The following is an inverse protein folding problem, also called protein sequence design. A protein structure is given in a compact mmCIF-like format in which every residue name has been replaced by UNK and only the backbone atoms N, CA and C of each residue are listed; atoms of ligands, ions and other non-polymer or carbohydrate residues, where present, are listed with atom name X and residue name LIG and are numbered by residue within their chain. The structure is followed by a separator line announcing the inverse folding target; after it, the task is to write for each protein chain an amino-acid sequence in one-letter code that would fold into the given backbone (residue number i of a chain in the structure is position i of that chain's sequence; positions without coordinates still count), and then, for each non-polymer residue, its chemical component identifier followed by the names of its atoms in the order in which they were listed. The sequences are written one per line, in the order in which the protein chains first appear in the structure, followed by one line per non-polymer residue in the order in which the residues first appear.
data_IF_260865069309
#
_entry.id   IF_260865069309
#
_cell.length_a   1.000
_cell.length_b   1.000
_cell.length_c   1.000
_cell.angle_alpha   90.00
_cell.angle_beta   90.00
_cell.angle_gamma   90.00
#
_symmetry.space_group_name_H-M   'P 1'
#
loop_
_entity.id
_entity.type
_entity.pdbx_description
1 polymer ?
#
# COMPACT_ATOMS: atom_id res chain seq x y z
N UNK A 1 -24.39 -2.17 -4.85
CA UNK A 1 -23.23 -3.30 -4.08
C UNK A 1 -24.02 -3.86 -2.83
N UNK A 2 -24.55 -2.90 -1.75
CA UNK A 2 -25.39 -3.19 -0.64
C UNK A 2 -26.75 -4.21 -0.47
N UNK A 3 -27.28 -4.22 -1.37
CA UNK A 3 -28.45 -5.01 -2.00
C UNK A 3 -28.04 -6.73 -2.41
N UNK A 4 -26.72 -6.62 -2.74
CA UNK A 4 -25.79 -7.91 -3.20
C UNK A 4 -25.15 -8.84 -1.71
N UNK A 5 -24.69 -7.33 -1.16
CA UNK A 5 -24.26 -8.19 0.31
C UNK A 5 -25.65 -8.44 0.71
N UNK A 6 -26.74 -8.08 0.83
CA UNK A 6 -27.41 -8.99 1.96
C UNK A 6 -28.37 -9.82 0.89
N UNK A 7 -28.29 -10.09 -0.04
CA UNK A 7 -28.57 -11.12 -0.78
C UNK A 7 -27.20 -12.65 -0.86
N UNK A 8 -25.99 -12.19 -0.62
CA UNK A 8 -25.11 -13.14 -0.57
C UNK A 8 -25.32 -13.64 0.75
N UNK A 9 -25.49 -12.72 1.78
CA UNK A 9 -25.88 -13.12 3.82
C UNK A 9 -27.05 -14.02 3.62
N UNK A 10 -28.05 -13.98 2.82
CA UNK A 10 -29.35 -14.30 2.65
C UNK A 10 -29.48 -16.01 2.22
N UNK A 11 -28.07 -15.86 1.32
CA UNK A 11 -28.32 -17.15 0.59
C UNK A 11 -26.67 -18.05 1.54
N UNK A 12 -27.04 -17.56 2.55
CA UNK A 12 -25.25 -18.22 3.19
C UNK A 12 -25.82 -19.35 4.29
N UNK A 13 -25.37 -20.71 3.91
CA UNK A 13 -26.01 -21.75 5.24
C UNK A 13 -25.08 -21.97 5.85
N UNK A 14 -25.85 -22.40 7.41
CA UNK A 14 -25.13 -22.14 8.70
C UNK A 14 -25.16 -23.62 9.03
N UNK A 15 -23.98 -24.36 9.57
CA UNK A 15 -23.76 -25.66 9.55
C UNK A 15 -23.46 -25.66 11.24
N UNK A 16 -24.16 -26.00 11.92
CA UNK A 16 -23.84 -26.17 13.60
C UNK A 16 -23.34 -26.83 13.86
N UNK A 17 -21.99 -27.21 14.97
CA UNK A 17 -21.32 -28.02 14.86
C UNK A 17 -21.33 -28.20 16.60
N UNK A 18 -20.76 -29.16 17.15
CA UNK A 18 -19.61 -29.39 18.35
C UNK A 18 -18.99 -28.41 18.59
N UNK A 19 -18.23 -29.15 17.83
CA UNK A 19 -16.81 -28.91 17.52
C UNK A 19 -15.91 -28.47 15.64
N UNK A 20 -15.51 -27.33 15.75
CA UNK A 20 -15.11 -27.56 14.63
C UNK A 20 -14.61 -28.53 13.59
N UNK A 21 -14.65 -28.93 12.24
CA UNK A 21 -14.10 -30.32 11.78
C UNK A 21 -12.33 -29.96 11.25
N UNK A 22 -11.65 -30.90 11.53
CA UNK A 22 -10.17 -30.94 11.72
C UNK A 22 -9.49 -29.89 10.17
N UNK A 23 -10.41 -30.23 9.03
CA UNK A 23 -10.39 -29.20 8.00
C UNK A 23 -10.58 -27.88 7.98
N UNK A 24 -11.47 -27.78 9.12
CA UNK A 24 -11.98 -26.83 8.69
C UNK A 24 -10.65 -25.42 9.68
N UNK A 25 -10.37 -26.37 10.42
CA UNK A 25 -9.78 -25.44 11.59
C UNK A 25 -8.44 -25.53 10.13
N UNK A 26 -7.81 -26.13 9.97
CA UNK A 26 -6.85 -26.06 8.79
C UNK A 26 -6.87 -24.41 8.04
N UNK A 27 -8.00 -24.65 7.41
CA UNK A 27 -8.74 -23.75 6.81
C UNK A 27 -8.63 -22.61 7.81
N UNK A 28 -9.16 -22.23 8.41
CA UNK A 28 -8.93 -21.15 8.63
C UNK A 28 -7.49 -20.45 9.56
N UNK A 29 -6.97 -21.40 9.73
CA UNK A 29 -5.26 -21.13 9.68
C UNK A 29 -4.82 -20.42 8.18
N UNK A 30 -4.81 -21.23 7.60
CA UNK A 30 -5.08 -20.68 5.61
C UNK A 30 -5.39 -19.38 6.01
N UNK A 31 -6.57 -19.27 6.26
CA UNK A 31 -7.32 -17.57 6.13
C UNK A 31 -6.31 -17.01 6.76
N UNK A 32 -6.51 -17.22 8.01
CA UNK A 32 -5.82 -15.89 8.66
C UNK A 32 -4.20 -15.38 8.15
N UNK A 33 -3.32 -16.45 7.44
CA UNK A 33 -2.45 -15.97 6.58
C UNK A 33 -3.05 -15.47 5.60
N UNK A 34 -3.50 -15.48 4.61
CA UNK A 34 -3.97 -14.39 3.77
C UNK A 34 -4.66 -13.39 3.82
N UNK A 35 -5.42 -13.28 5.08
CA UNK A 35 -5.85 -11.79 6.07
C UNK A 35 -5.00 -11.49 6.35
N UNK A 36 -3.55 -11.85 6.62
CA UNK A 36 -2.52 -11.38 6.88
C UNK A 36 -1.70 -10.39 6.46
N UNK A 37 -1.98 -10.52 4.78
CA UNK A 37 -1.40 -9.74 3.98
C UNK A 37 -2.14 -8.41 3.58
N UNK A 38 -3.46 -8.48 4.13
CA UNK A 38 -4.18 -7.07 3.54
C UNK A 38 -4.51 -6.61 4.80
N UNK A 39 -4.14 -6.74 5.68
CA UNK A 39 -4.81 -6.03 6.96
C UNK A 39 -4.21 -4.36 7.61
N UNK A 40 -3.65 -3.88 6.47
CA UNK A 40 -3.58 -2.34 6.64
C UNK A 40 -4.60 -1.61 7.12
N UNK A 41 -6.14 -2.19 6.34
CA UNK A 41 -7.07 -1.47 6.18
C UNK A 41 -7.95 -2.07 7.64
N UNK A 42 -7.97 -3.22 7.77
CA UNK A 42 -8.45 -3.92 8.67
C UNK A 42 -8.48 -3.64 10.06
N UNK A 43 -9.34 -3.03 11.24
CA UNK A 43 -8.69 -3.19 12.49
C UNK A 43 -8.83 -4.88 12.74
N UNK A 44 -8.48 -5.58 13.87
CA UNK A 44 -8.10 -6.81 14.65
C UNK A 44 -9.86 -7.29 14.80
N UNK A 45 -10.94 -6.71 15.63
CA UNK A 45 -11.93 -6.83 15.72
C UNK A 45 -12.85 -6.93 14.38
N UNK A 46 -12.56 -6.39 13.00
CA UNK A 46 -13.00 -6.88 11.69
C UNK A 46 -12.39 -7.99 11.02
N UNK A 47 -11.50 -7.99 11.37
CA UNK A 47 -10.08 -9.26 11.17
C UNK A 47 -10.55 -10.40 11.69
N UNK A 48 -11.29 -10.68 12.91
CA UNK A 48 -11.73 -11.85 13.80
C UNK A 48 -13.19 -12.16 13.19
N UNK A 49 -13.73 -11.07 12.59
CA UNK A 49 -15.61 -10.95 12.27
C UNK A 49 -15.45 -11.45 10.94
N UNK A 50 -14.56 -11.95 10.17
CA UNK A 50 -14.04 -11.96 8.93
C UNK A 50 -13.81 -13.57 8.61
N UNK A 51 -12.62 -13.78 9.64
CA UNK A 51 -12.52 -15.22 9.96
C UNK A 51 -13.13 -16.43 10.77
N UNK A 52 -13.98 -15.60 11.48
CA UNK A 52 -15.14 -16.46 12.26
C UNK A 52 -16.30 -16.78 11.77
N UNK A 53 -16.99 -15.94 10.30
CA UNK A 53 -17.96 -16.16 9.63
C UNK A 53 -17.33 -16.98 8.57
N UNK A 54 -16.70 -16.62 8.18
CA UNK A 54 -15.87 -17.12 6.51
C UNK A 54 -15.34 -18.10 6.78
N UNK A 55 -15.60 -19.19 7.54
CA UNK A 55 -14.49 -20.14 7.77
C UNK A 55 -14.23 -21.07 7.05
N UNK A 56 -14.88 -21.31 5.92
CA UNK A 56 -14.44 -22.31 5.31
C UNK A 56 -13.14 -22.04 4.24
N UNK A 57 -12.66 -23.50 3.29
CA UNK A 57 -11.60 -22.94 2.74
C UNK A 57 -11.85 -21.89 1.55
N UNK A 58 -10.81 -20.66 1.65
CA UNK A 58 -11.36 -19.66 0.94
C UNK A 58 -10.66 -19.38 -0.81
N UNK A 59 -9.92 -20.61 -0.74
CA UNK A 59 -9.61 -21.18 -2.70
C UNK A 59 -10.28 -21.68 -3.33
N UNK A 60 -12.09 -21.93 -2.55
CA UNK A 60 -13.03 -22.27 -3.76
C UNK A 60 -13.77 -20.96 -3.84
N UNK A 61 -13.86 -20.22 -5.06
CA UNK A 61 -14.67 -19.29 -5.41
C UNK A 61 -16.48 -19.47 -5.17
N UNK A 62 -17.13 -18.67 -4.85
CA UNK A 62 -18.53 -18.48 -4.46
C UNK A 62 -19.41 -18.71 -5.48
N UNK A 63 -18.91 -18.30 -6.95
CA UNK A 63 -18.72 -18.54 -8.19
C UNK A 63 -19.39 -20.64 -8.22
N UNK A 64 -18.75 -21.12 -7.60
CA UNK A 64 -18.26 -23.17 -7.69
C UNK A 64 -19.21 -23.48 -6.70
N UNK A 65 -19.28 -22.55 -5.41
CA UNK A 65 -19.72 -23.22 -4.44
C UNK A 65 -21.43 -22.65 -4.79
N UNK A 66 -21.69 -21.71 -5.41
CA UNK A 66 -23.05 -21.43 -5.19
C UNK A 66 -23.44 -20.63 -4.03
N UNK A 67 -23.00 -20.73 -2.93
CA UNK A 67 -23.34 -20.23 -1.68
C UNK A 67 -22.11 -20.16 -0.43
N UNK A 68 -22.20 -19.37 0.45
CA UNK A 68 -20.97 -19.05 1.55
C UNK A 68 -21.64 -20.35 3.12
N UNK A 69 -20.69 -21.13 3.23
CA UNK A 69 -20.88 -22.12 4.34
C UNK A 69 -20.53 -21.65 5.42
N UNK A 70 -20.88 -21.17 6.88
CA UNK A 70 -20.38 -20.52 8.02
C UNK A 70 -20.92 -21.61 9.18
N UNK A 71 -19.46 -22.79 9.52
CA UNK A 71 -19.86 -23.05 10.34
C UNK A 71 -19.86 -22.62 11.78
N UNK A 72 -20.50 -22.87 12.02
CA UNK A 72 -21.20 -22.27 13.50
C UNK A 72 -20.90 -23.21 14.96
N UNK A 73 -20.06 -23.02 15.99
CA UNK A 73 -19.77 -23.51 17.14
C UNK A 73 -20.63 -23.05 18.02
N UNK A 74 -21.14 -23.98 19.35
CA UNK A 74 -21.68 -23.04 20.31
C UNK A 74 -20.75 -22.11 20.86
N UNK A 75 -21.91 -21.15 21.20
CA UNK A 75 -21.62 -19.60 21.29
C UNK A 75 -21.33 -18.78 20.38
N UNK A 76 -21.26 -18.80 19.27
CA UNK A 76 -20.46 -18.17 17.92
C UNK A 76 -22.13 -17.22 17.67
N UNK A 77 -22.82 -18.33 17.38
CA UNK A 77 -24.47 -17.22 16.92
C UNK A 77 -25.26 -17.65 18.13
N UNK A 78 -26.24 -16.92 17.89
CA UNK A 78 -27.64 -17.07 18.87
C UNK A 78 -28.95 -18.07 18.17
N UNK A 79 -29.01 -17.96 17.00
CA UNK A 79 -29.87 -18.27 15.62
C UNK A 79 -29.23 -17.99 14.09
N UNK A 80 -30.12 -18.82 13.49
CA UNK A 80 -29.34 -18.61 12.15
C UNK A 80 -29.81 -16.84 11.51
N UNK A 81 -30.61 -16.12 11.93
CA UNK A 81 -31.20 -14.78 11.99
C UNK A 81 -29.62 -14.15 12.46
N UNK A 82 -29.42 -14.55 13.90
CA UNK A 82 -28.01 -13.56 14.01
C UNK A 82 -26.59 -14.32 13.39
N UNK A 83 -26.36 -15.60 12.50
CA UNK A 83 -25.35 -15.73 11.85
C UNK A 83 -25.46 -14.68 10.16
N UNK A 84 -26.73 -15.08 10.05
CA UNK A 84 -26.79 -14.21 8.21
C UNK A 84 -26.47 -13.00 8.56
N UNK A 85 -26.92 -12.42 9.75
CA UNK A 85 -27.03 -10.99 10.21
C UNK A 85 -25.18 -10.55 10.68
N UNK A 86 -24.33 -11.10 11.03
CA UNK A 86 -23.03 -11.02 11.18
C UNK A 86 -22.11 -11.51 9.67
N UNK A 87 -22.74 -12.55 9.30
CA UNK A 87 -22.37 -12.52 7.99
C UNK A 87 -22.50 -11.66 6.94
N UNK A 88 -23.77 -11.06 6.67
CA UNK A 88 -23.54 -9.64 6.09
C UNK A 88 -22.71 -8.58 6.78
N UNK A 89 -22.08 -8.33 8.01
CA UNK A 89 -21.35 -7.07 8.34
C UNK A 89 -19.84 -7.66 8.22
N UNK A 90 -19.30 -8.89 8.32
CA UNK A 90 -18.09 -9.30 7.47
C UNK A 90 -18.19 -9.16 6.13
N UNK A 91 -19.40 -9.54 5.01
CA UNK A 91 -19.37 -8.73 3.73
C UNK A 91 -19.33 -7.33 3.66
N UNK A 92 -19.72 -6.51 4.97
CA UNK A 92 -20.11 -5.27 4.61
C UNK A 92 -18.25 -4.92 4.85
N UNK A 93 -17.73 -5.16 5.74
CA UNK A 93 -15.80 -4.84 6.07
C UNK A 93 -15.36 -4.96 4.52
N UNK A 94 -15.70 -6.55 4.06
CA UNK A 94 -15.38 -7.05 2.64
C UNK A 94 -15.12 -5.73 1.39
N UNK A 95 -16.06 -5.93 1.17
CA UNK A 95 -16.65 -5.06 -0.22
C UNK A 95 -17.27 -3.64 0.10
N UNK A 96 -17.54 -2.91 1.47
CA UNK A 96 -18.34 -1.80 1.24
C UNK A 96 -17.58 -0.70 1.99
N UNK A 97 -16.65 -0.80 2.87
CA UNK A 97 -15.68 -0.13 3.52
C UNK A 97 -15.04 0.92 2.99
N UNK A 98 -14.62 2.12 3.24
CA UNK A 98 -14.20 2.76 2.13
C UNK A 98 -13.21 2.47 1.15
N UNK A 99 -13.54 2.36 -0.21
CA UNK A 99 -12.27 2.34 -0.52
C UNK A 99 -11.46 3.75 -1.15
N UNK A 100 -10.16 3.86 -0.44
CA UNK A 100 -9.74 5.11 -0.86
C UNK A 100 -9.26 5.12 -2.59
N UNK A 101 -9.59 6.02 -2.71
CA UNK A 101 -9.61 6.47 -4.53
C UNK A 101 -7.69 6.16 -4.68
N UNK A 102 -6.96 5.37 -5.17
CA UNK A 102 -5.61 5.60 -5.33
C UNK A 102 -4.71 6.50 -5.92
N UNK A 103 -4.21 7.54 -5.69
CA UNK A 103 -3.75 8.56 -6.58
C UNK A 103 -2.53 8.40 -7.16
N UNK A 104 -2.99 7.58 -8.80
CA UNK A 104 -1.23 6.88 -9.19
C UNK A 104 -0.28 7.73 -9.51
N UNK A 105 -0.72 9.06 -10.08
CA UNK A 105 0.67 9.99 -9.81
C UNK A 105 1.37 10.68 -8.73
N UNK A 106 0.68 10.46 -7.38
CA UNK A 106 1.48 10.66 -6.14
C UNK A 106 1.82 9.15 -5.58
N UNK A 107 0.98 7.68 -5.66
CA UNK A 107 1.38 6.67 -5.36
C UNK A 107 0.76 6.64 -4.11
N UNK A 108 -0.50 7.46 -3.94
CA UNK A 108 -1.23 8.21 -2.20
C UNK A 108 -1.97 7.09 -2.80
N UNK A 109 -2.47 6.43 -1.48
CA UNK A 109 -3.60 5.52 -1.02
C UNK A 109 -3.43 3.92 -1.98
N UNK A 110 -2.91 3.90 -2.72
CA UNK A 110 -1.99 2.64 -3.66
C UNK A 110 -2.26 1.09 -3.34
N UNK A 111 -1.47 1.38 -1.95
CA UNK A 111 -1.32 0.10 -1.16
C UNK A 111 -2.95 0.00 -0.28
N UNK A 112 -3.72 0.68 -0.07
CA UNK A 112 -4.92 0.72 0.88
C UNK A 112 -6.01 -0.43 -0.15
N UNK A 113 -5.93 0.66 -1.74
CA UNK A 113 -6.60 0.15 -2.71
C UNK A 113 -6.72 -1.00 -3.39
N UNK A 114 -4.92 -1.29 -3.15
CA UNK A 114 -4.85 -2.75 -3.56
C UNK A 114 -4.91 -3.74 -3.16
N UNK A 115 -4.81 -3.84 -1.23
CA UNK A 115 -5.05 -4.86 -0.13
C UNK A 115 -6.69 -4.80 -0.23
N UNK A 116 -7.61 -3.86 -0.44
CA UNK A 116 -9.36 -4.07 -0.49
C UNK A 116 -9.82 -5.24 -1.49
N UNK A 117 -8.58 -4.97 -2.45
CA UNK A 117 -9.20 -5.83 -3.94
C UNK A 117 -8.41 -6.90 -3.86
N UNK A 118 -7.18 -7.04 -3.06
CA UNK A 118 -6.97 -8.40 -2.98
C UNK A 118 -7.53 -9.05 -1.74
N UNK A 119 -7.62 -8.43 -1.20
CA UNK A 119 -8.76 -9.28 0.22
C UNK A 119 -10.11 -9.79 -0.47
N UNK A 120 -10.83 -8.74 -1.35
CA UNK A 120 -11.87 -9.18 -2.51
C UNK A 120 -11.87 -10.51 -2.73
N UNK A 121 -10.99 -10.60 -3.71
CA UNK A 121 -10.53 -11.68 -4.66
C UNK A 121 -10.06 -12.91 -3.51
N UNK A 122 -9.52 -13.15 -2.61
CA UNK A 122 -8.80 -14.04 -1.67
C UNK A 122 -10.36 -14.74 -0.33
N UNK A 123 -10.58 -13.65 -0.62
CA UNK A 123 -11.39 -14.70 0.42
C UNK A 123 -12.68 -15.18 -0.70
N UNK A 124 -12.90 -16.29 -0.99
CA UNK A 124 -14.04 -16.90 -2.30
C UNK A 124 -13.90 -16.18 -2.80
N UNK A 125 -13.05 -15.08 -3.47
CA UNK A 125 -13.39 -14.33 -4.71
C UNK A 125 -14.54 -13.38 -4.57
N UNK A 126 -15.25 -13.33 -3.89
CA UNK A 126 -16.60 -12.31 -3.13
C UNK A 126 -16.80 -11.14 -4.19
N UNK A 127 -15.29 -10.45 -4.08
CA UNK A 127 -15.68 -9.01 -4.98
C UNK A 127 -15.60 -9.40 -6.25
N UNK A 128 -15.46 -10.24 -7.24
CA UNK A 128 -15.42 -10.86 -8.51
C UNK A 128 -16.83 -10.80 -8.49
N UNK A 129 -17.80 -12.04 -7.93
CA UNK A 129 -18.91 -12.48 -7.36
C UNK A 129 -19.73 -11.04 -7.41
N UNK A 130 -19.22 -10.19 -6.29
CA UNK A 130 -20.61 -9.41 -5.79
C UNK A 130 -20.35 -8.59 -7.56
N UNK A 131 -19.12 -7.98 -7.96
CA UNK A 131 -18.64 -7.18 -9.17
C UNK A 131 -19.77 -7.70 -10.44
N UNK A 132 -19.84 -9.54 -10.54
CA UNK A 132 -20.71 -9.50 -11.83
C UNK A 132 -22.05 -9.89 -11.45
N UNK A 133 -22.52 -10.10 -10.34
CA UNK A 133 -24.25 -9.88 -9.52
C UNK A 133 -24.34 -8.00 -9.95
N UNK A 134 -23.62 -6.91 -10.13
CA UNK A 134 -23.92 -5.96 -10.16
C UNK A 134 -24.38 -5.50 -11.68
N UNK A 135 -23.50 -6.09 -12.18
CA UNK A 135 -23.54 -5.83 -13.65
C UNK A 135 -24.76 -6.83 -14.02
N UNK A 136 -25.00 -7.87 -13.60
CA UNK A 136 -26.11 -8.43 -14.38
C UNK A 136 -27.70 -7.64 -13.47
N UNK A 137 -27.66 -7.05 -12.39
CA UNK A 137 -28.85 -6.38 -12.08
C UNK A 137 -29.17 -5.17 -12.92
N UNK A 138 -27.77 -4.25 -13.84
CA UNK A 138 -28.22 -2.90 -14.43
C UNK A 138 -27.99 -3.58 -16.13
N UNK A 139 -27.70 -4.54 -16.41
CA UNK A 139 -27.70 -4.57 -17.81
C UNK A 139 -28.46 -6.06 -18.73
N UNK A 140 -28.94 -5.94 -19.26
CA UNK A 140 -29.90 -6.64 -20.07
C UNK A 140 -28.64 -7.90 -20.15
N UNK A 141 -29.16 -9.27 -20.02
CA UNK A 141 -28.30 -10.49 -20.36
C UNK A 141 -27.75 -10.25 -21.68
N UNK A 142 -28.41 -9.69 -22.55
CA UNK A 142 -27.37 -9.86 -24.05
C UNK A 142 -26.76 -9.26 -23.99
N UNK A 143 -26.04 -8.38 -23.18
CA UNK A 143 -24.94 -7.34 -24.06
C UNK A 143 -23.69 -7.36 -22.64
N UNK A 144 -23.37 -8.40 -21.91
CA UNK A 144 -22.46 -8.93 -20.99
C UNK A 144 -21.34 -9.86 -21.76
N UNK A 145 -21.62 -9.97 -23.36
CA UNK A 145 -20.70 -10.60 -24.18
C UNK A 145 -19.48 -10.25 -23.92
N UNK A 146 -18.52 -10.66 -24.92
CA UNK A 146 -17.23 -10.21 -25.41
C UNK A 146 -17.28 -9.20 -26.21
N UNK A 147 -18.05 -8.53 -26.74
CA UNK A 147 -17.99 -7.97 -28.07
C UNK A 147 -18.41 -6.51 -27.28
N UNK A 148 -18.47 -6.14 -25.51
CA UNK A 148 -18.58 -4.35 -24.92
C UNK A 148 -17.10 -4.36 -24.51
N UNK A 149 -16.49 -5.66 -23.88
CA UNK A 149 -15.03 -5.25 -23.69
C UNK A 149 -14.29 -4.48 -24.66
N UNK A 150 -14.27 -5.29 -25.96
CA UNK A 150 -13.48 -5.15 -27.20
C UNK A 150 -13.60 -3.75 -27.91
N UNK A 151 -14.65 -3.14 -27.13
CA UNK A 151 -15.04 -1.55 -27.29
C UNK A 151 -13.84 -0.73 -26.70
N UNK A 152 -13.60 0.75 -27.15
CA UNK A 152 -12.29 1.62 -26.70
C UNK A 152 -13.53 2.72 -25.53
N UNK A 153 -13.16 1.92 -24.46
CA UNK A 153 -13.82 3.18 -23.46
C UNK A 153 -13.73 5.35 -24.03
N UNK A 154 -12.57 5.14 -24.29
CA UNK A 154 -12.53 6.83 -25.34
C UNK A 154 -13.25 6.94 -26.77
N UNK A 155 -14.30 5.77 -26.60
CA UNK A 155 -14.97 6.03 -27.94
C UNK A 155 -15.57 7.17 -28.20
N UNK A 156 -15.95 8.23 -28.75
CA UNK A 156 -16.68 9.33 -29.01
C UNK A 156 -18.36 9.49 -29.00
N UNK A 157 -18.21 8.30 -29.77
CA UNK A 157 -20.16 8.11 -30.43
C UNK A 157 -20.47 6.39 -28.85
N UNK A 158 -20.01 6.33 -27.63
CA UNK A 158 -20.29 5.61 -26.39
C UNK A 158 -20.93 7.12 -25.72
N UNK A 159 -22.04 6.73 -24.86
CA UNK A 159 -22.68 7.02 -24.05
C UNK A 159 -22.17 7.54 -23.02
N UNK A 160 -21.91 8.07 -22.01
CA UNK A 160 -21.65 7.90 -20.47
C UNK A 160 -22.01 6.86 -19.72
N UNK A 161 -23.07 5.86 -19.86
CA UNK A 161 -23.55 5.19 -18.91
C UNK A 161 -23.00 4.19 -20.05
N UNK A 162 -22.73 3.80 -21.04
CA UNK A 162 -21.93 2.51 -22.19
C UNK A 162 -20.62 2.44 -21.76
N UNK A 163 -19.83 3.59 -21.80
CA UNK A 163 -18.58 3.75 -21.02
C UNK A 163 -18.50 3.59 -19.90
N UNK A 164 -19.13 3.96 -18.68
CA UNK A 164 -19.19 2.56 -17.19
C UNK A 164 -19.14 1.52 -17.54
N UNK A 165 -20.29 1.14 -18.37
CA UNK A 165 -20.35 -0.28 -18.83
C UNK A 165 -19.02 -1.09 -19.20
N UNK A 166 -18.44 -0.59 -20.00
CA UNK A 166 -16.86 -1.01 -20.83
C UNK A 166 -16.17 -1.03 -20.06
N UNK A 167 -16.11 0.08 -19.20
CA UNK A 167 -14.92 0.01 -17.52
C UNK A 167 -15.25 -0.73 -16.79
N UNK A 168 -16.48 -1.18 -16.86
CA UNK A 168 -16.73 -2.34 -15.42
C UNK A 168 -16.83 -3.41 -16.08
N UNK A 169 -16.79 -3.61 -16.77
CA UNK A 169 -16.93 -5.12 -17.94
C UNK A 169 -15.27 -5.67 -18.43
N UNK A 170 -14.16 -4.45 -18.46
CA UNK A 170 -13.07 -4.90 -18.28
C UNK A 170 -12.26 -5.03 -16.78
N UNK A 171 -12.87 -4.24 -16.06
CA UNK A 171 -12.36 -4.54 -14.67
C UNK A 171 -13.30 -5.98 -14.05
N UNK A 172 -14.01 -6.38 -14.54
CA UNK A 172 -14.49 -8.03 -14.84
C UNK A 172 -13.84 -8.58 -15.07
N UNK A 173 -13.63 -8.71 -16.35
CA UNK A 173 -12.25 -8.89 -16.87
C UNK A 173 -10.93 -9.63 -16.24
N UNK A 174 -10.11 -8.15 -15.46
CA UNK A 174 -9.45 -8.29 -14.99
C UNK A 174 -9.46 -9.01 -13.66
N UNK A 175 -10.75 -9.12 -13.02
CA UNK A 175 -10.84 -9.80 -11.54
C UNK A 175 -11.05 -11.00 -11.75
N UNK A 176 -11.35 -11.50 -13.16
CA UNK A 176 -11.84 -13.12 -13.51
C UNK A 176 -10.45 -13.44 -14.05
N UNK A 177 -9.53 -13.51 -14.60
CA UNK A 177 -8.38 -13.73 -14.95
C UNK A 177 -7.85 -14.86 -13.77
N UNK A 178 -7.23 -15.94 -14.50
CA UNK A 178 -6.63 -16.85 -13.12
C UNK A 178 -5.84 -16.41 -12.08
N UNK A 179 -4.71 -15.77 -12.82
CA UNK A 179 -3.39 -14.82 -11.89
C UNK A 179 -3.68 -13.52 -11.80
N UNK A 180 -5.07 -13.07 -11.26
CA UNK A 180 -5.24 -11.61 -10.97
C UNK A 180 -4.86 -12.09 -9.64
N UNK A 181 -4.77 -12.76 -8.79
CA UNK A 181 -4.64 -12.80 -7.43
C UNK A 181 -3.37 -12.47 -7.34
N UNK A 182 -2.24 -13.33 -8.10
CA UNK A 182 -1.01 -13.05 -8.14
C UNK A 182 -0.92 -11.56 -8.49
N UNK A 183 -1.26 -11.50 -9.57
CA UNK A 183 -1.06 -10.06 -9.90
C UNK A 183 -1.42 -9.23 -9.02
N UNK A 184 -2.51 -8.69 -8.30
CA UNK A 184 -2.56 -8.19 -7.15
C UNK A 184 -1.64 -8.23 -5.76
N UNK A 185 -1.33 -8.98 -5.50
CA UNK A 185 -0.64 -9.67 -4.87
C UNK A 185 1.17 -9.06 -4.98
N UNK A 186 1.25 -9.08 -6.26
CA UNK A 186 2.67 -8.34 -6.95
C UNK A 186 2.34 -6.50 -6.61
N UNK A 187 1.22 -6.26 -7.21
CA UNK A 187 0.86 -4.43 -6.64
C UNK A 187 1.11 -4.58 -5.34
N UNK A 188 0.53 -5.29 -4.46
CA UNK A 188 0.70 -4.85 -3.14
C UNK A 188 1.91 -5.15 -2.33
N UNK A 189 2.34 -6.03 -2.84
CA UNK A 189 3.94 -6.69 -2.10
C UNK A 189 5.36 -5.46 -2.54
N UNK A 190 5.17 -5.37 -4.10
CA UNK A 190 6.65 -5.12 -4.91
C UNK A 190 6.42 -3.29 -4.53
N UNK A 191 5.34 -2.87 -4.79
CA UNK A 191 5.19 -1.62 -4.33
C UNK A 191 5.37 -0.60 -2.53
N UNK A 192 5.21 -1.86 -1.99
CA UNK A 192 4.73 -1.48 -0.29
C UNK A 192 5.92 -0.46 0.12
N UNK A 193 7.24 -1.27 -0.40
CA UNK A 193 8.59 0.63 0.11
C UNK A 193 8.55 1.51 -0.33
N UNK A 194 7.76 1.28 -1.49
CA UNK A 194 7.20 2.93 -2.27
C UNK A 194 6.37 3.72 -1.35
N UNK A 195 5.39 2.79 -1.55
CA UNK A 195 4.12 3.23 -0.65
C UNK A 195 4.55 3.81 0.52
N UNK A 196 5.11 3.29 1.54
CA UNK A 196 5.54 3.95 2.61
C UNK A 196 6.37 5.14 2.48
N UNK A 197 7.64 5.07 2.16
CA UNK A 197 7.68 5.86 1.29
C UNK A 197 7.24 7.66 0.83
N UNK A 198 6.43 7.05 0.08
CA UNK A 198 5.38 8.27 -0.63
C UNK A 198 4.25 8.64 0.73
N UNK A 199 4.54 8.26 1.84
CA UNK A 199 3.28 8.82 3.10
C UNK A 199 4.38 8.73 3.91
N UNK A 200 5.33 8.55 3.84
CA UNK A 200 6.55 9.66 4.96
C UNK A 200 6.84 10.70 3.99
N UNK A 201 6.93 11.53 3.02
CA UNK A 201 6.82 11.99 2.25
C UNK A 201 5.81 12.92 2.30
N UNK A 202 4.37 12.55 2.54
CA UNK A 202 3.44 12.99 2.81
C UNK A 202 2.90 13.79 4.20
N UNK A 203 3.24 12.75 4.95
CA UNK A 203 3.48 13.40 6.36
C UNK A 203 4.33 14.36 6.64
N UNK A 204 6.02 14.14 6.12
CA UNK A 204 6.43 15.36 6.28
C UNK A 204 5.91 16.97 6.00
N UNK A 205 5.29 16.74 4.81
CA UNK A 205 4.58 17.85 4.13
C UNK A 205 2.94 18.38 5.13
N UNK A 206 2.63 17.30 5.52
CA UNK A 206 1.58 17.96 6.60
C UNK A 206 1.76 18.44 7.90
N UNK A 207 3.25 18.29 8.42
CA UNK A 207 4.14 18.47 9.97
C UNK A 207 4.56 19.60 9.81
N UNK A 208 5.05 20.00 8.52
CA UNK A 208 5.15 21.53 7.86
C UNK A 208 4.35 22.11 7.72
N UNK A 209 3.02 21.66 7.17
CA UNK A 209 2.00 22.64 6.95
C UNK A 209 1.87 23.47 8.19
N UNK A 210 1.63 22.23 9.23
CA UNK A 210 0.96 22.37 10.73
C UNK A 210 1.67 23.36 11.56
N UNK A 211 3.12 22.91 11.34
CA UNK A 211 3.95 23.99 12.34
C UNK A 211 3.93 25.50 11.85
N UNK A 212 4.24 25.65 10.80
CA UNK A 212 3.60 26.70 9.86
C UNK A 212 2.75 27.58 10.40
N UNK A 213 1.54 26.75 9.95
CA UNK A 213 -0.06 27.78 10.82
C UNK A 213 0.86 28.08 12.47
N UNK A 214 0.61 26.97 12.78
CA UNK A 214 1.03 26.90 14.94
C UNK A 214 2.34 28.47 15.20
N UNK A 215 2.91 28.22 14.20
CA UNK A 215 4.01 29.62 13.81
C UNK A 215 3.08 31.17 13.92
N UNK A 216 2.05 30.98 12.91
CA UNK A 216 1.22 32.11 12.46
C UNK A 216 -0.05 32.37 14.06
N UNK A 217 0.23 31.70 14.44
CA UNK A 217 -0.52 31.42 15.63
C UNK A 217 -2.25 30.97 15.61
N UNK A 218 -2.44 30.14 14.94
CA UNK A 218 -3.26 29.12 14.57
C UNK A 218 -3.69 28.17 15.35
N UNK A 219 -4.57 28.00 16.27
CA UNK A 219 -4.47 26.95 17.14
C UNK A 219 -5.54 25.65 16.46
N UNK A 220 -4.34 24.59 16.56
CA UNK A 220 -4.88 23.42 15.95
C UNK A 220 -5.83 22.77 16.73
N UNK A 221 -6.85 22.04 16.39
CA UNK A 221 -7.81 21.45 17.01
C UNK A 221 -6.84 20.55 17.89
N UNK A 222 -7.69 20.55 19.62
CA UNK A 222 -7.75 19.41 20.34
C UNK A 222 -7.50 17.91 19.92
N UNK A 223 -8.49 17.37 18.64
CA UNK A 223 -8.15 16.34 18.67
C UNK A 223 -6.77 15.74 17.69
N UNK A 224 -6.26 16.85 17.29
CA UNK A 224 -5.15 16.29 16.37
C UNK A 224 -4.34 15.33 16.94
N UNK A 225 -4.04 14.28 16.61
CA UNK A 225 -3.57 13.46 16.56
C UNK A 225 -2.05 13.26 16.20
N UNK A 226 -1.57 14.85 15.93
CA UNK A 226 0.28 14.81 15.45
C UNK A 226 0.98 14.96 16.31
N UNK A 227 1.98 14.23 16.87
CA UNK A 227 2.58 14.22 18.44
C UNK A 227 4.00 13.98 17.48
N UNK A 228 4.17 14.35 16.54
CA UNK A 228 5.59 14.44 15.93
C UNK A 228 6.28 15.89 16.24
N UNK A 229 7.57 15.77 16.68
CA UNK A 229 8.28 17.14 17.07
C UNK A 229 9.11 17.63 16.10
N UNK A 230 9.60 18.98 16.43
CA UNK A 230 10.27 20.15 15.31
C UNK A 230 11.55 19.55 14.52
N UNK A 231 12.02 18.49 15.41
CA UNK A 231 13.30 17.97 15.67
C UNK A 231 13.22 16.38 14.99
N UNK A 232 12.33 15.86 14.90
CA UNK A 232 11.69 14.79 13.90
C UNK A 232 11.67 15.35 12.78
N UNK A 233 10.50 15.89 12.61
CA UNK A 233 10.52 16.85 11.53
C UNK A 233 11.59 17.38 9.91
N UNK A 234 12.90 17.89 11.08
CA UNK A 234 14.01 18.40 10.89
C UNK A 234 14.76 16.77 10.14
N UNK A 235 14.83 16.02 11.16
CA UNK A 235 15.36 14.88 10.79
C UNK A 235 14.93 13.59 9.28
N UNK A 236 13.53 13.73 9.69
CA UNK A 236 12.44 13.59 8.75
C UNK A 236 12.78 13.41 6.97
N UNK A 237 13.09 15.37 7.57
CA UNK A 237 13.38 15.83 6.13
C UNK A 237 14.85 15.53 5.71
N UNK A 238 15.78 15.69 7.14
CA UNK A 238 17.23 15.84 6.61
C UNK A 238 17.58 14.09 5.57
N UNK A 239 16.66 13.08 6.04
CA UNK A 239 16.94 11.75 5.72
C UNK A 239 16.23 12.05 3.98
N UNK A 240 15.25 12.23 3.69
CA UNK A 240 14.82 12.34 2.54
C UNK A 240 15.48 13.14 1.33
N UNK A 241 16.14 14.68 1.87
CA UNK A 241 16.36 15.33 1.01
C UNK A 241 18.20 14.64 0.75
N UNK A 242 18.76 13.73 1.61
CA UNK A 242 20.21 13.63 1.58
C UNK A 242 20.20 12.20 0.35
N UNK A 243 19.15 11.83 0.58
CA UNK A 243 18.75 10.37 -0.81
C UNK A 243 18.88 9.30 0.80
N UNK A 244 19.34 9.40 1.97
CA UNK A 244 19.54 8.17 2.65
C UNK A 244 17.91 7.31 3.22
N UNK A 245 17.24 8.15 2.72
CA UNK A 245 15.80 7.04 2.87
C UNK A 245 15.52 6.76 1.55
N UNK A 246 16.06 7.37 0.91
CA UNK A 246 15.87 6.44 -0.30
C UNK A 246 16.80 5.46 -0.76
N UNK A 247 18.08 5.51 0.04
CA UNK A 247 18.76 4.02 0.33
C UNK A 247 17.67 2.95 1.23
N UNK A 248 17.20 3.87 2.77
CA UNK A 248 16.45 2.78 3.43
C UNK A 248 15.38 1.78 2.57
N UNK A 249 15.05 2.54 1.00
CA UNK A 249 13.82 1.86 0.52
C UNK A 249 14.84 0.68 -0.26
N UNK A 250 15.16 1.21 -0.79
CA UNK A 250 16.36 0.07 -1.81
C UNK A 250 16.67 -0.77 -0.85
N UNK A 251 17.15 -0.89 0.33
CA UNK A 251 17.60 -1.71 1.43
C UNK A 251 16.02 -2.59 2.09
N UNK A 252 14.54 -1.86 1.69
CA UNK A 252 13.43 -2.30 1.74
C UNK A 252 13.09 -3.69 0.58
N UNK A 253 13.56 -3.36 -0.77
CA UNK A 253 13.48 -3.96 -1.92
C UNK A 253 14.47 -5.44 -1.94
N UNK A 254 15.53 -4.67 -1.29
CA UNK A 254 16.65 -6.21 -0.80
C UNK A 254 16.15 -7.08 -0.20
N UNK A 255 15.37 -7.33 0.91
CA UNK A 255 15.44 -7.84 1.75
C UNK A 255 14.38 -8.36 1.31
N UNK A 256 13.57 -8.25 0.44
CA UNK A 256 12.35 -8.80 -0.49
C UNK A 256 13.23 -9.68 -1.21
N UNK A 257 14.54 -9.08 -2.09
CA UNK A 257 14.98 -10.03 -2.72
C UNK A 257 15.82 -10.94 -2.30
N UNK A 258 16.08 -10.77 -1.12
CA UNK A 258 16.97 -12.01 -0.23
C UNK A 258 16.02 -12.85 0.82
N UNK A 259 14.60 -12.46 1.01
CA UNK A 259 13.70 -13.49 1.75
C UNK A 259 13.66 -15.00 0.86
N UNK A 260 13.50 -15.66 1.55
CA UNK A 260 13.76 -17.14 1.23
C UNK A 260 12.26 -17.47 -0.26
N UNK A 261 12.91 -17.63 -1.49
CA UNK A 261 11.96 -17.97 -2.57
C UNK A 261 10.95 -19.03 -1.99
N UNK A 262 11.19 -20.41 -0.56
CA UNK A 262 9.93 -21.46 -0.45
C UNK A 262 9.70 -20.36 0.70
N UNK A 263 9.76 -19.24 0.84
CA UNK A 263 9.15 -18.63 2.39
C UNK A 263 7.58 -17.90 1.85
N UNK A 264 6.97 -17.51 3.01
CA UNK A 264 5.60 -17.03 3.31
C UNK A 264 5.62 -16.23 2.17
N UNK A 265 6.51 -14.95 2.42
CA UNK A 265 6.33 -14.07 1.44
C UNK A 265 5.86 -14.02 -0.10
N UNK A 266 6.60 -15.39 -0.65
CA UNK A 266 6.89 -16.00 -1.76
C UNK A 266 5.69 -17.32 -2.09
N UNK A 267 5.81 -18.22 -1.95
CA UNK A 267 5.21 -19.26 -1.79
C UNK A 267 4.35 -19.43 -0.74
N UNK A 268 3.47 -18.62 -0.38
CA UNK A 268 2.41 -18.17 0.71
C UNK A 268 1.27 -18.46 0.16
N UNK A 269 0.25 -17.54 0.69
CA UNK A 269 -1.14 -17.26 0.34
C UNK A 269 -0.86 -16.44 -0.74
N UNK A 270 -0.46 -15.75 -1.96
CA UNK A 270 -0.21 -15.02 -2.79
C UNK A 270 0.26 -15.17 -3.80
N UNK A 271 0.01 -16.58 -4.13
CA UNK A 271 0.52 -17.52 -5.43
C UNK A 271 1.81 -16.20 -6.41
N UNK A 272 2.61 -16.02 -5.35
CA UNK A 272 3.57 -15.43 -6.42
C UNK A 272 4.92 -15.87 -6.76
N UNK A 273 5.18 -16.15 -8.14
CA UNK A 273 6.46 -16.60 -8.45
C UNK A 273 7.71 -15.91 -8.18
N UNK A 274 8.84 -16.18 -7.57
CA UNK A 274 9.74 -15.34 -7.25
C UNK A 274 10.55 -15.33 -8.86
N UNK A 275 10.42 -15.96 -9.20
CA UNK A 275 11.27 -16.02 -10.83
C UNK A 275 10.77 -15.05 -11.66
N UNK A 276 9.33 -14.92 -11.71
CA UNK A 276 8.83 -13.93 -12.63
C UNK A 276 8.74 -12.33 -11.49
N UNK A 277 8.64 -12.60 -10.19
CA UNK A 277 8.76 -11.03 -9.44
C UNK A 277 10.13 -10.41 -9.07
N UNK A 278 11.23 -11.28 -9.43
CA UNK A 278 12.78 -11.07 -8.94
C UNK A 278 13.04 -9.93 -9.88
N UNK A 279 13.22 -9.74 -11.28
CA UNK A 279 13.46 -9.13 -12.38
C UNK A 279 12.05 -7.53 -12.16
N UNK A 280 10.84 -7.81 -11.46
CA UNK A 280 10.85 -6.45 -11.25
C UNK A 280 11.38 -5.49 -10.25
N UNK A 281 11.43 -6.44 -9.16
CA UNK A 281 12.36 -5.98 -7.89
C UNK A 281 13.42 -5.36 -8.22
N UNK A 282 13.79 -5.66 -9.15
CA UNK A 282 15.50 -5.26 -9.55
C UNK A 282 15.54 -4.59 -10.43
N UNK A 283 14.46 -4.19 -11.40
CA UNK A 283 13.93 -2.70 -11.65
C UNK A 283 13.96 -1.67 -11.34
N UNK A 284 12.47 -2.20 -9.90
CA UNK A 284 12.12 -1.09 -9.23
C UNK A 284 13.54 -0.56 -8.11
N UNK A 285 14.20 -1.33 -7.87
CA UNK A 285 15.52 -0.96 -6.94
C UNK A 285 16.31 -0.17 -8.03
N UNK A 286 16.40 -0.48 -9.08
CA UNK A 286 17.60 0.35 -9.82
C UNK A 286 16.98 1.62 -9.81
N UNK A 287 15.53 1.99 -10.50
CA UNK A 287 14.63 2.95 -10.42
C UNK A 287 14.56 3.82 -9.30
N UNK A 288 14.42 3.16 -8.21
CA UNK A 288 14.55 3.78 -6.92
C UNK A 288 16.02 4.61 -6.15
N UNK A 289 17.05 3.48 -6.71
CA UNK A 289 18.23 3.44 -6.32
C UNK A 289 18.69 5.04 -6.96
N UNK A 290 18.25 5.03 -8.66
CA UNK A 290 18.67 6.40 -9.53
C UNK A 290 17.82 7.38 -9.26
N UNK A 291 16.56 7.81 -8.61
CA UNK A 291 15.94 8.76 -8.63
C UNK A 291 16.09 9.16 -6.94
N UNK A 292 16.05 8.18 -5.96
CA UNK A 292 15.25 8.64 -4.82
C UNK A 292 17.11 8.88 -4.03
N UNK A 293 17.99 8.30 -4.13
CA UNK A 293 19.22 8.11 -3.87
C UNK A 293 20.74 8.74 -4.91
N UNK A 294 20.65 8.39 -5.60
CA UNK A 294 21.58 8.93 -6.94
C UNK A 294 21.25 10.73 -6.91
N UNK A 295 19.64 11.23 -7.34
CA UNK A 295 20.06 12.43 -7.52
C UNK A 295 20.46 13.13 -6.13
N UNK A 296 20.32 12.56 -5.15
CA UNK A 296 20.98 13.43 -3.94
C UNK A 296 22.13 12.91 -3.40
N UNK A 297 23.34 12.11 -3.98
CA UNK A 297 24.00 11.73 -3.68
C UNK A 297 25.34 12.74 -3.99
N UNK A 298 25.06 14.00 -4.52
CA UNK A 298 25.79 14.70 -4.80
C UNK A 298 26.11 16.28 -3.58
N UNK A 299 27.59 16.71 -3.73
CA UNK A 299 27.55 17.80 -2.64
C UNK A 299 26.43 18.44 -1.84
N UNK A 300 25.72 19.03 -2.95
CA UNK A 300 24.91 20.28 -2.16
C UNK A 300 24.03 19.65 -1.39
N UNK A 301 23.53 18.28 -1.70
CA UNK A 301 22.22 17.86 -1.19
C UNK A 301 23.15 17.73 0.67
N UNK A 302 24.08 16.64 0.58
CA UNK A 302 25.02 16.33 1.87
C UNK A 302 25.11 17.31 2.66
N UNK A 303 25.41 18.67 2.26
CA UNK A 303 25.19 19.62 3.28
C UNK A 303 24.04 19.99 4.04
N UNK A 304 22.89 18.98 3.73
CA UNK A 304 21.80 19.47 4.58
C UNK A 304 21.60 18.81 5.72
N UNK A 305 22.77 17.52 5.84
CA UNK A 305 23.05 17.12 7.42
C UNK A 305 23.71 17.96 8.12
N UNK A 306 24.47 18.82 7.57
CA UNK A 306 24.94 19.74 8.77
C UNK A 306 23.82 20.69 10.04
N UNK A 307 22.69 20.50 9.36
CA UNK A 307 21.59 21.05 10.08
C UNK A 307 20.81 20.29 11.21
N UNK A 308 21.31 18.62 11.36
CA UNK A 308 21.29 17.94 12.58
C UNK A 308 22.38 17.91 13.28
N UNK A 309 23.50 18.78 12.95
CA UNK A 309 24.99 17.75 13.61
C UNK A 309 25.02 18.92 15.23
N UNK A 310 25.72 19.18 16.01
CA UNK A 310 26.49 19.90 16.47
C UNK A 310 27.73 20.33 16.04
N UNK A 311 28.28 21.59 16.19
CA UNK A 311 29.38 21.72 15.92
C UNK A 311 30.76 20.71 15.68
N UNK A 312 31.43 20.44 16.52
CA UNK A 312 32.60 19.32 16.95
C UNK A 312 31.33 18.65 15.36
N UNK A 313 30.95 17.58 15.13
CA UNK A 313 30.48 16.87 14.15
C UNK A 313 30.38 17.15 12.63
N UNK A 314 30.01 18.46 13.12
CA UNK A 314 29.53 19.08 11.45
C UNK A 314 31.34 19.43 11.10
N UNK A 315 32.22 19.99 11.58
CA UNK A 315 33.47 19.99 11.60
C UNK A 315 34.16 18.87 10.79
N UNK A 316 34.08 17.38 11.92
CA UNK A 316 34.95 16.30 11.19
C UNK A 316 33.87 15.92 9.77
N UNK A 317 32.67 16.19 9.72
CA UNK A 317 32.06 15.88 9.08
C UNK A 317 32.13 16.41 7.10
N UNK A 318 32.46 17.69 7.59
CA UNK A 318 33.27 18.51 6.54
C UNK A 318 34.50 18.32 5.99
N UNK A 319 35.52 17.76 7.22
CA UNK A 319 36.85 17.94 6.79
C UNK A 319 36.74 15.72 5.69
N UNK A 320 36.09 15.66 6.22
CA UNK A 320 35.66 13.94 5.68
C UNK A 320 35.39 14.15 3.96
N UNK A 321 33.74 15.25 4.15
CA UNK A 321 33.48 15.34 2.92
C UNK A 321 34.24 15.64 1.74
N UNK A 322 35.29 16.97 2.14
CA UNK A 322 36.61 17.66 1.64
C UNK A 322 37.33 16.48 0.97
N UNK A 323 37.99 15.55 2.33
CA UNK A 323 38.70 14.62 1.86
C UNK A 323 38.47 13.69 0.60
N UNK A 324 36.94 13.13 0.64
CA UNK A 324 36.69 12.31 -0.22
C UNK A 324 35.84 13.13 -1.94
N UNK A 325 35.71 14.34 -1.66
CA UNK A 325 35.66 15.08 -2.69
C UNK A 325 36.86 15.70 -3.61
N UNK A 326 37.97 15.08 -2.74
CA UNK A 326 39.01 15.92 -3.23
C UNK A 326 39.84 14.32 -4.42
N UNK A 327 39.56 13.11 -4.10
CA UNK A 327 39.80 11.94 -3.84
C UNK A 327 38.90 11.60 -5.61
N UNK A 328 37.95 11.64 -5.85
CA UNK A 328 36.87 11.45 -7.16
C UNK A 328 37.36 12.20 -8.15
N UNK A 329 38.36 12.19 -9.82
CA UNK A 329 38.70 12.44 -10.28
C UNK A 329 37.19 12.64 -11.44
N UNK A 330 35.80 11.82 -11.22
CA UNK A 330 34.48 11.95 -11.79
C UNK A 330 33.88 12.55 -11.59
N UNK A 331 33.94 12.81 -10.10
CA UNK A 331 32.97 13.32 -9.06
C UNK A 331 33.12 14.97 -9.40
N UNK A 332 34.20 16.01 -9.36
CA UNK A 332 34.60 17.45 -9.57
C UNK A 332 33.48 17.80 -11.05
N UNK A 333 32.64 18.11 -10.00
CA UNK A 333 31.31 19.10 -10.51
C UNK A 333 32.43 20.62 -10.87
N UNK A 334 33.32 21.12 -12.00
CA UNK A 334 34.18 21.98 -11.34
C UNK A 334 33.44 23.13 -11.57
N UNK A 335 32.10 23.22 -11.65
CA UNK A 335 31.06 24.43 -11.37
C UNK A 335 30.90 24.70 -9.96
N UNK A 336 30.79 23.61 -9.37
CA UNK A 336 30.33 23.56 -7.89
C UNK A 336 31.64 24.34 -6.74
N UNK A 337 32.68 23.51 -7.09
CA UNK A 337 34.09 23.44 -6.62
C UNK A 337 34.28 25.09 -7.01
N UNK A 338 34.40 25.36 -8.10
CA UNK A 338 34.88 26.53 -8.25
C UNK A 338 33.53 27.77 -7.53
N UNK A 339 32.58 28.06 -7.74
CA UNK A 339 31.69 28.04 -6.54
C UNK A 339 31.80 28.37 -4.65
N UNK A 340 32.05 27.34 -4.75
CA UNK A 340 31.99 26.99 -3.05
C UNK A 340 33.68 27.20 -2.38
N UNK A 341 34.76 27.67 -3.27
CA UNK A 341 36.00 27.78 -2.39
C UNK A 341 35.63 29.35 -1.94
N UNK A 342 34.75 29.93 -2.57
CA UNK A 342 35.39 31.56 -2.41
C UNK A 342 34.15 32.05 -1.74
N UNK A 343 32.67 30.93 -1.82
CA UNK A 343 31.51 31.72 -0.96
C UNK A 343 31.17 31.02 0.36
N UNK A 344 31.56 29.42 0.47
CA UNK A 344 31.10 28.74 1.39
C UNK A 344 31.78 28.87 2.70
N UNK A 345 33.41 29.29 2.19
CA UNK A 345 34.21 30.16 3.57
C UNK A 345 33.98 31.10 3.82
N UNK A 346 33.31 32.04 3.41
CA UNK A 346 33.13 33.66 3.68
C UNK A 346 31.63 33.19 4.48
N UNK A 347 30.54 32.96 3.90
CA UNK A 347 29.60 32.46 4.79
C UNK A 347 29.36 31.70 5.64
N UNK A 348 29.96 30.44 5.94
CA UNK A 348 30.76 29.93 7.45
C UNK A 348 31.11 30.52 8.48
N UNK A 349 32.17 31.47 7.94
CA UNK A 349 32.66 32.89 8.95
C UNK A 349 31.62 33.67 9.60
N UNK A 350 31.17 34.29 8.76
CA UNK A 350 30.08 35.08 9.03
C UNK A 350 28.97 34.50 10.40
N UNK A 351 28.43 33.27 9.59
CA UNK A 351 27.73 32.90 10.69
C UNK A 351 28.03 31.92 12.29
N UNK A 352 29.33 31.53 12.22
CA UNK A 352 30.19 31.31 13.68
C UNK A 352 30.52 32.36 14.07
N UNK A 353 30.82 33.89 13.23
CA UNK A 353 30.73 34.98 13.95
C UNK A 353 29.75 35.46 14.57
N UNK A 354 28.48 35.33 14.38
CA UNK A 354 27.03 35.88 14.51
C UNK A 354 26.49 34.80 15.44
N UNK A 355 26.78 33.65 15.96
CA UNK A 355 26.32 32.70 16.59
C UNK A 355 27.51 32.64 18.50
N UNK A 356 28.37 33.44 18.02
CA UNK A 356 29.26 33.85 18.77
C UNK A 356 29.71 35.27 19.50
N UNK A 357 28.68 36.15 19.26
CA UNK A 357 28.13 37.38 19.92
C UNK A 357 26.73 37.35 20.10
#
# INVERSE_FOLDING_TARGET
MENIVSKMAAQTVVMQVANLPERIQQSQAKNRDKLGVCQTTLDEDAAELILSMLNEDWSQSLSDLGHLTHWCQAGCCRSERHAKSKMKQALQMLLLDAFETPLLYRWKHVEPASEFTLRGLLVHRVLEHAWRSSLKEHADDAVVDQDVADLDEDNADLSPAEKQKVRATKVLQLLSTPDSIASFSKAALLVKPLCHYMDEVSLIETVRLRMRLCRLGLKLSANSKCTLKHEDLIRMNEAVVTGQRGLGVCGDIMALLRADPQGPEWNGALEMDYAESAPLLLACLCDTWRRLHLTYAGLPWQLFRLVAMDIPRAVDFLQELRSTAGACSCCGDKLFFGAARHHQLAYLRRRLTAVCR
#
